data_IF_806303271829
#
_entry.id   IF_806303271829
#
_cell.length_a   1.000
_cell.length_b   1.000
_cell.length_c   1.000
_cell.angle_alpha   90.00
_cell.angle_beta   90.00
_cell.angle_gamma   90.00
#
_symmetry.space_group_name_H-M   'P 1'
#
loop_
_entity.id
_entity.type
_entity.pdbx_description
1 polymer ?
#
# COMPACT_ATOMS: atom_id res chain seq x y z
N UNK A 1 -16.51 -16.12 -4.38
CA UNK A 1 -16.85 -16.33 -2.66
C UNK A 1 -15.72 -17.55 -2.10
N UNK A 2 -14.48 -17.66 -2.38
CA UNK A 2 -13.93 -18.58 -2.27
C UNK A 2 -12.63 -18.59 -1.16
N UNK A 3 -12.20 -17.15 -0.75
CA UNK A 3 -10.53 -17.06 -0.21
C UNK A 3 -10.96 -16.51 0.91
N UNK A 4 -11.74 -16.68 2.01
CA UNK A 4 -11.71 -16.00 3.46
C UNK A 4 -10.48 -16.75 4.31
N UNK A 5 -10.70 -18.12 3.72
CA UNK A 5 -9.69 -18.98 4.87
C UNK A 5 -8.03 -19.16 4.18
N UNK A 6 -7.85 -18.25 2.96
CA UNK A 6 -6.53 -18.43 2.31
C UNK A 6 -5.57 -17.01 2.95
N UNK A 7 -6.49 -16.22 2.85
CA UNK A 7 -5.94 -14.92 3.78
C UNK A 7 -5.64 -15.51 4.87
N UNK A 8 -6.89 -15.76 6.28
CA UNK A 8 -6.52 -16.28 7.50
C UNK A 8 -5.31 -16.81 7.93
N UNK A 9 -4.84 -17.86 6.80
CA UNK A 9 -3.50 -18.72 6.68
C UNK A 9 -2.49 -17.95 6.22
N UNK A 10 -2.19 -17.04 5.38
CA UNK A 10 -1.64 -16.14 4.93
C UNK A 10 -1.07 -14.93 6.17
N UNK A 11 -1.97 -14.54 7.15
CA UNK A 11 -1.85 -13.28 8.02
C UNK A 11 -1.26 -14.18 9.14
N UNK A 12 -1.44 -15.42 9.29
CA UNK A 12 -1.50 -16.56 10.60
C UNK A 12 0.75 -16.39 10.20
N UNK A 13 0.76 -16.89 8.73
CA UNK A 13 2.66 -17.32 8.41
C UNK A 13 2.95 -15.93 8.42
N UNK A 14 2.23 -14.66 8.24
CA UNK A 14 2.86 -13.50 8.66
C UNK A 14 3.05 -13.05 10.06
N UNK A 15 2.16 -13.35 10.73
CA UNK A 15 2.83 -13.49 12.52
C UNK A 15 4.10 -14.22 12.70
N UNK A 16 3.79 -15.68 12.50
CA UNK A 16 4.92 -16.64 13.06
C UNK A 16 6.26 -16.12 12.65
N UNK A 17 6.17 -15.58 11.07
CA UNK A 17 7.74 -15.63 10.33
C UNK A 17 7.65 -14.31 9.79
N UNK A 18 8.45 -13.38 10.24
CA UNK A 18 9.08 -11.93 9.90
C UNK A 18 9.55 -12.24 8.61
N UNK A 19 10.39 -13.14 8.49
CA UNK A 19 11.18 -12.96 6.96
C UNK A 19 10.25 -13.09 5.55
N UNK A 20 9.12 -13.66 5.80
CA UNK A 20 7.93 -13.73 4.58
C UNK A 20 7.60 -12.60 4.28
N UNK A 21 7.67 -11.56 4.84
CA UNK A 21 6.71 -10.16 5.08
C UNK A 21 7.37 -9.52 3.32
N UNK A 22 8.47 -9.52 3.00
CA UNK A 22 9.37 -9.03 2.35
C UNK A 22 9.68 -9.82 1.14
N UNK A 23 8.82 -11.19 1.27
CA UNK A 23 9.15 -12.41 0.17
C UNK A 23 8.35 -12.02 -1.05
N UNK A 24 9.14 -11.38 -2.32
CA UNK A 24 8.08 -11.60 -3.68
C UNK A 24 7.53 -12.81 -4.26
N UNK A 25 6.26 -13.20 -3.71
CA UNK A 25 5.20 -14.57 -4.03
C UNK A 25 4.82 -14.07 -5.36
N UNK A 26 4.85 -13.25 -6.02
CA UNK A 26 4.77 -13.54 -7.58
C UNK A 26 5.25 -13.17 -8.62
N UNK A 27 5.61 -13.32 -10.08
CA UNK A 27 6.52 -13.24 -11.26
C UNK A 27 6.34 -11.85 -11.37
N UNK A 28 5.35 -10.72 -11.25
CA UNK A 28 5.51 -9.14 -11.02
C UNK A 28 6.08 -8.77 -9.79
N UNK A 29 6.56 -9.61 -9.03
CA UNK A 29 7.16 -8.71 -7.74
C UNK A 29 6.41 -8.85 -6.33
N UNK A 30 5.23 -9.04 -6.74
CA UNK A 30 4.55 -8.70 -5.60
C UNK A 30 4.48 -9.30 -4.10
N UNK A 31 4.67 -8.65 -2.88
CA UNK A 31 4.75 -9.28 -1.66
C UNK A 31 3.33 -9.17 -1.27
N UNK A 32 2.88 -10.38 -0.48
CA UNK A 32 1.35 -10.76 0.02
C UNK A 32 0.35 -8.73 0.38
N UNK A 33 1.09 -8.32 1.08
CA UNK A 33 0.73 -6.91 1.11
C UNK A 33 -0.02 -5.79 0.03
N UNK A 34 0.78 -6.13 -1.33
CA UNK A 34 0.77 -5.86 -2.35
C UNK A 34 -0.66 -6.80 -3.30
N UNK A 35 -1.01 -7.86 -3.13
CA UNK A 35 -1.69 -8.80 -3.25
C UNK A 35 -3.02 -8.50 -2.66
N UNK A 36 -3.13 -8.03 -1.34
CA UNK A 36 -4.35 -7.87 -0.35
C UNK A 36 -4.75 -6.64 -0.95
N UNK A 37 -4.03 -5.95 -1.26
CA UNK A 37 -4.58 -4.51 -1.53
C UNK A 37 -5.29 -4.41 -3.16
N UNK A 38 -4.34 -5.46 -4.25
CA UNK A 38 -4.42 -5.36 -5.39
C UNK A 38 -6.21 -6.48 -5.38
N UNK A 39 -6.31 -7.43 -4.29
CA UNK A 39 -7.90 -8.33 -4.53
C UNK A 39 -8.92 -7.39 -3.64
N UNK A 40 -8.83 -6.09 -3.28
CA UNK A 40 -9.43 -5.18 -3.03
C UNK A 40 -10.02 -5.70 -1.17
N UNK A 41 -9.44 -6.41 -0.45
CA UNK A 41 -9.94 -6.53 0.44
C UNK A 41 -9.61 -5.54 2.09
N UNK A 42 -10.36 -4.48 1.65
CA UNK A 42 -9.94 -3.23 3.22
C UNK A 42 -9.53 -3.98 4.47
N UNK A 43 -10.49 -4.65 4.72
CA UNK A 43 -10.26 -5.84 6.68
C UNK A 43 -9.04 -6.36 6.20
N UNK A 44 -8.54 -7.28 5.23
CA UNK A 44 -7.28 -8.46 5.23
C UNK A 44 -6.22 -7.37 5.21
N UNK A 45 -6.37 -5.72 4.54
CA UNK A 45 -5.83 -4.94 4.39
C UNK A 45 -5.04 -4.31 5.61
N UNK A 46 -6.36 -4.36 6.66
CA UNK A 46 -6.38 -3.75 8.07
C UNK A 46 -5.56 -4.78 9.06
N UNK A 47 -5.97 -5.74 9.12
CA UNK A 47 -5.33 -7.23 9.88
C UNK A 47 -4.11 -7.10 9.58
N UNK A 48 -2.80 -7.36 7.76
CA UNK A 48 -2.17 -6.99 7.96
C UNK A 48 -1.37 -6.06 8.37
N UNK A 49 -1.53 -4.92 7.85
CA UNK A 49 -0.77 -3.54 8.85
C UNK A 49 -0.69 -3.72 10.18
N UNK A 50 -1.92 -4.10 10.76
CA UNK A 50 -1.78 -4.03 11.73
C UNK A 50 -0.73 -5.75 12.61
N UNK A 51 -0.90 -6.81 12.29
CA UNK A 51 0.00 -7.88 11.96
C UNK A 51 1.53 -7.16 12.34
N UNK A 52 1.74 -7.07 11.18
CA UNK A 52 2.92 -6.50 10.70
C UNK A 52 3.61 -5.30 11.47
N UNK A 53 2.67 -4.67 12.16
CA UNK A 53 3.29 -3.74 13.07
C UNK A 53 3.52 -3.88 15.03
N UNK A 54 2.65 -5.22 14.51
CA UNK A 54 2.35 -5.70 16.43
C UNK A 54 3.85 -6.86 16.11
N UNK A 55 3.93 -7.25 15.66
CA UNK A 55 5.38 -8.28 14.94
C UNK A 55 6.56 -7.94 15.23
N UNK A 56 6.57 -6.95 13.80
CA UNK A 56 8.09 -6.40 13.76
C UNK A 56 8.25 -5.02 13.64
N UNK A 57 7.09 -4.42 14.54
CA UNK A 57 7.32 -2.64 14.70
C UNK A 57 6.99 -1.96 13.71
N UNK A 58 6.96 -0.42 13.85
CA UNK A 58 6.66 0.79 12.88
C UNK A 58 7.80 0.90 11.75
N UNK A 59 8.78 0.74 12.19
CA UNK A 59 9.99 1.00 11.15
C UNK A 59 9.95 -0.29 9.76
N UNK A 60 9.92 -1.20 10.37
CA UNK A 60 10.03 -2.63 9.23
C UNK A 60 8.63 -2.46 8.89
N UNK A 61 7.36 -2.33 9.04
CA UNK A 61 6.07 -1.82 8.77
C UNK A 61 6.31 -0.80 7.67
N UNK A 62 7.32 0.65 7.95
CA UNK A 62 7.09 1.27 6.58
C UNK A 62 8.57 0.96 5.57
N UNK A 63 9.19 0.21 5.92
CA UNK A 63 10.28 -0.71 4.53
C UNK A 63 9.13 -1.73 3.90
N UNK A 64 7.86 -2.08 4.62
CA UNK A 64 7.01 -3.02 3.95
C UNK A 64 6.62 -1.96 3.07
N UNK A 65 5.83 -0.78 3.33
CA UNK A 65 4.72 -0.36 2.39
C UNK A 65 5.78 0.75 1.37
N UNK A 66 6.99 0.82 1.71
CA UNK A 66 7.87 1.16 0.54
C UNK A 66 8.62 0.41 -0.70
N UNK A 67 8.20 -0.87 -0.23
CA UNK A 67 8.90 -2.16 -1.04
C UNK A 67 8.12 -1.86 -2.32
N UNK A 68 8.32 -1.62 -3.62
CA UNK A 68 8.19 -1.82 -4.77
C UNK A 68 8.06 -3.29 -5.53
N UNK A 69 6.48 -3.62 -6.11
CA UNK A 69 6.98 -4.74 -7.03
C UNK A 69 8.00 -4.31 -8.49
N UNK A 70 7.52 -5.25 -9.67
CA UNK A 70 8.57 -5.08 -10.53
C UNK A 70 8.27 -3.95 -11.68
N UNK A 71 7.13 -3.09 -11.82
CA UNK A 71 6.37 -2.06 -12.12
C UNK A 71 6.94 -1.03 -11.26
N UNK A 72 7.69 -0.82 -10.40
CA UNK A 72 7.60 -0.04 -9.25
C UNK A 72 6.64 0.71 -8.32
N UNK A 73 5.59 -0.24 -8.62
CA UNK A 73 4.42 0.16 -7.85
C UNK A 73 4.61 -0.07 -6.09
N UNK A 74 4.15 0.58 -5.08
CA UNK A 74 4.29 0.29 -3.86
C UNK A 74 2.80 0.05 -3.29
N UNK A 75 2.47 -0.65 -2.70
CA UNK A 75 0.74 -0.89 -2.07
C UNK A 75 0.39 0.64 -2.25
N UNK A 76 0.28 1.43 -2.04
CA UNK A 76 -0.26 2.71 -2.18
C UNK A 76 -0.61 3.13 -3.93
N UNK A 77 0.17 2.76 -4.75
CA UNK A 77 -0.04 2.77 -6.08
C UNK A 77 -1.28 1.90 -6.33
N UNK A 78 -0.83 0.64 -5.73
CA UNK A 78 -1.99 -0.28 -6.40
C UNK A 78 -3.38 -0.06 -5.43
N UNK A 79 -3.33 0.78 -4.48
CA UNK A 79 -4.99 1.07 -3.86
C UNK A 79 -5.43 2.16 -4.35
N UNK A 80 -4.76 3.05 -5.17
CA UNK A 80 -5.03 4.06 -6.21
C UNK A 80 -5.80 3.89 -7.29
N UNK A 81 -4.67 2.61 -7.89
CA UNK A 81 -5.81 1.73 -9.05
C UNK A 81 -6.81 0.78 -8.67
N UNK A 82 -7.02 0.61 -7.15
CA UNK A 82 -8.51 -0.06 -7.25
C UNK A 82 -9.29 1.10 -6.86
N UNK A 83 -9.16 2.12 -6.97
CA UNK A 83 -9.67 3.73 -6.13
C UNK A 83 -10.69 3.24 -4.78
N UNK A 84 -10.06 2.47 -3.79
CA UNK A 84 -10.01 2.51 -2.41
C UNK A 84 -9.65 3.77 -1.80
N UNK A 85 -10.52 4.40 -1.28
CA UNK A 85 -10.23 5.54 -0.57
C UNK A 85 -9.78 5.23 1.18
N UNK A 86 -10.82 4.72 1.31
CA UNK A 86 -10.35 3.68 2.41
C UNK A 86 -8.86 2.91 2.62
N UNK A 87 -8.29 2.05 1.60
CA UNK A 87 -7.18 1.55 1.80
C UNK A 87 -6.04 2.41 1.62
N UNK A 88 -6.11 3.63 0.89
CA UNK A 88 -5.50 4.94 0.56
C UNK A 88 -4.92 5.71 1.52
N UNK A 89 -6.08 5.79 2.53
CA UNK A 89 -6.19 6.06 3.87
C UNK A 89 -5.51 5.34 5.01
N UNK A 90 -5.77 4.29 5.28
CA UNK A 90 -5.08 3.15 5.52
C UNK A 90 -3.94 2.84 5.54
N UNK A 91 -3.23 2.90 4.36
CA UNK A 91 -1.70 2.83 3.89
C UNK A 91 -1.00 4.19 4.39
N UNK A 92 -1.40 5.11 4.36
CA UNK A 92 -0.92 6.79 4.50
C UNK A 92 -1.25 6.78 6.03
N UNK A 93 -1.75 6.22 6.73
CA UNK A 93 -1.92 6.48 8.29
C UNK A 93 -0.64 5.81 8.90
N UNK A 94 0.49 5.26 8.36
CA UNK A 94 1.05 4.63 8.66
C UNK A 94 2.50 5.13 7.91
N UNK A 95 2.40 5.52 6.86
CA UNK A 95 3.88 6.03 6.05
C UNK A 95 3.00 7.23 5.25
N UNK A 96 3.03 8.33 5.30
CA UNK A 96 2.12 9.69 4.61
C UNK A 96 3.25 9.66 3.67
N UNK A 97 4.34 9.43 4.10
CA UNK A 97 5.92 9.98 2.64
C UNK A 97 5.12 9.21 1.53
N UNK A 98 4.45 8.01 1.41
CA UNK A 98 4.58 7.48 0.15
C UNK A 98 3.60 8.20 -0.83
N UNK A 99 3.22 8.89 -0.82
CA UNK A 99 2.43 9.85 -1.64
C UNK A 99 3.41 10.61 -2.43
N UNK A 100 4.35 10.90 -2.37
CA UNK A 100 5.66 11.34 -3.42
C UNK A 100 6.40 10.58 -3.90
N UNK A 101 5.98 9.07 -3.54
CA UNK A 101 7.37 7.96 -3.58
C UNK A 101 6.65 7.72 -5.54
N UNK A 102 7.73 8.40 -6.42
CA UNK A 102 7.51 7.71 -8.03
C UNK A 102 7.66 5.52 -8.29
N UNK A 103 7.01 5.60 -8.80
CA UNK A 103 7.07 4.36 -9.56
C UNK A 103 8.19 4.33 -10.88
N UNK A 104 8.01 2.75 -11.39
CA UNK A 104 9.19 2.68 -12.84
C UNK A 104 8.88 3.46 -13.91
N UNK A 105 7.85 4.51 -13.73
CA UNK A 105 7.53 4.96 -15.20
C UNK A 105 7.56 6.49 -14.60
N UNK A 106 8.04 6.89 -13.23
CA UNK A 106 8.10 7.96 -12.90
C UNK A 106 6.76 8.78 -12.24
N UNK A 107 5.56 8.22 -12.26
CA UNK A 107 4.48 8.35 -11.55
C UNK A 107 3.93 8.35 -9.88
N UNK A 108 3.90 9.33 -9.33
CA UNK A 108 3.37 9.48 -7.54
C UNK A 108 2.14 9.05 -7.69
N UNK A 109 1.56 8.40 -6.36
CA UNK A 109 0.11 7.77 -6.17
C UNK A 109 -0.60 8.91 -6.54
N UNK A 110 -0.52 10.32 -6.13
CA UNK A 110 -1.17 11.32 -6.39
C UNK A 110 -1.43 11.75 -7.89
N UNK A 111 -0.34 11.90 -8.35
CA UNK A 111 -0.31 12.07 -10.07
C UNK A 111 -1.16 11.04 -10.47
N UNK A 112 -0.95 9.46 -10.28
CA UNK A 112 -1.81 8.07 -10.77
C UNK A 112 -3.33 8.24 -10.57
N UNK A 113 -3.48 9.00 -9.61
CA UNK A 113 -5.11 9.34 -8.81
C UNK A 113 -5.91 10.19 -9.85
N UNK A 114 -5.08 11.18 -10.34
CA UNK A 114 -5.31 12.80 -10.84
C UNK A 114 -5.47 12.21 -12.71
N UNK A 115 -4.63 11.23 -13.36
CA UNK A 115 -4.50 10.70 -14.55
C UNK A 115 -5.36 9.76 -15.13
N UNK A 116 -5.86 8.97 -13.92
CA UNK A 116 -6.77 8.15 -13.82
C UNK A 116 -8.38 8.16 -13.68
N UNK A 117 -8.26 9.47 -13.47
CA UNK A 117 -9.94 10.68 -13.46
C UNK A 117 -10.39 10.28 -11.49
N UNK A 118 -9.78 8.77 -10.67
CA UNK A 118 -9.73 8.38 -9.67
C UNK A 118 -10.22 9.54 -8.05
N UNK A 119 -11.16 10.35 -8.37
CA UNK A 119 -11.52 11.64 -7.27
C UNK A 119 -11.69 11.29 -6.05
N UNK A 120 -12.08 10.25 -5.52
CA UNK A 120 -12.35 10.21 -4.19
C UNK A 120 -10.56 10.06 -3.57
N UNK A 121 -9.62 8.98 -3.87
CA UNK A 121 -8.82 8.65 -3.82
C UNK A 121 -7.74 10.12 -3.89
N UNK A 122 -8.02 10.86 -5.23
CA UNK A 122 -7.29 12.18 -5.14
C UNK A 122 -7.60 12.60 -3.87
N UNK A 123 -8.90 12.67 -3.86
CA UNK A 123 -9.23 14.20 -2.91
C UNK A 123 -8.33 13.24 -1.43
N UNK A 124 -8.64 11.95 -1.11
CA UNK A 124 -8.32 11.20 0.41
C UNK A 124 -6.69 11.86 0.35
N UNK A 125 -6.27 11.50 -0.54
CA UNK A 125 -4.32 11.74 -1.20
C UNK A 125 -4.04 13.09 -1.39
N UNK A 126 -4.81 14.27 -1.40
CA UNK A 126 -4.43 15.66 -1.43
C UNK A 126 -5.32 16.68 0.23
N UNK A 127 -6.01 15.73 0.86
CA UNK A 127 -6.17 16.60 2.51
C UNK A 127 -5.47 15.60 3.08
N UNK A 128 -5.36 14.27 2.85
CA UNK A 128 -4.10 13.84 4.16
C UNK A 128 -2.27 14.78 3.41
N UNK A 129 -2.60 15.00 2.86
CA UNK A 129 -1.27 16.08 2.17
C UNK A 129 -1.29 17.63 2.48
N UNK A 130 -2.42 18.11 3.11
CA UNK A 130 -2.99 19.25 3.29
C UNK A 130 -2.85 19.66 5.16
N UNK A 131 -2.28 18.75 5.36
CA UNK A 131 -1.81 18.95 6.74
C UNK A 131 -0.34 19.42 7.05
N UNK A 132 0.01 18.93 6.48
CA UNK A 132 1.83 18.95 6.33
C UNK A 132 2.78 18.96 4.83
N UNK A 133 3.33 20.44 4.88
CA UNK A 133 4.05 20.68 3.59
C UNK A 133 3.60 20.59 2.02
N UNK A 134 3.77 21.59 1.50
CA UNK A 134 3.71 22.55 0.28
C UNK A 134 4.11 21.37 -0.68
N UNK A 135 3.18 20.99 -1.84
CA UNK A 135 3.92 20.36 -3.00
C UNK A 135 5.30 20.44 -3.77
N UNK A 136 5.93 19.63 -3.31
CA UNK A 136 7.38 19.80 -4.67
C UNK A 136 6.74 19.90 -6.00
N UNK A 137 7.04 21.55 -5.89
CA UNK A 137 6.93 21.84 -7.26
C UNK A 137 7.64 21.04 -8.53
N UNK A 138 7.29 20.60 -9.54
CA UNK A 138 7.80 20.27 -10.45
C UNK A 138 8.32 21.37 -11.58
N UNK A 139 9.82 20.96 -10.96
CA UNK A 139 10.45 21.81 -12.40
C UNK A 139 11.33 21.33 -13.03
#
# INVERSE_FOLDING_TARGET
MAVRGEWENIVNHYYEDPSCHTRKITRSGYTALHLAVADCREDTVKDLLEAISASVGMERLKTLLRMKNDGGNTPLHIAVSMRSAAMCEEIDMHDSSLVGVPNSEGEIPLFLAAQLGHKDAFLCLTEICGCEAGLPILH
#
